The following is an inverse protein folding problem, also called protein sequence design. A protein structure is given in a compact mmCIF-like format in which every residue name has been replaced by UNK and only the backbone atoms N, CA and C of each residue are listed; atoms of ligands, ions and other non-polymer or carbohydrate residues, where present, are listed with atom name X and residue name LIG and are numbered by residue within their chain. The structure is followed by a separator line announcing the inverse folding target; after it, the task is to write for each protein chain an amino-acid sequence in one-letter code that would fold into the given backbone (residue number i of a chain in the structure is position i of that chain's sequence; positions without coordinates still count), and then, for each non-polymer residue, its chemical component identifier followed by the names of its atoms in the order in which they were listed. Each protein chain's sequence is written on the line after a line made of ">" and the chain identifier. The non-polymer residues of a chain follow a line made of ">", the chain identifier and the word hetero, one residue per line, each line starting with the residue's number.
data_IF_497695202067
#
_entry.id   IF_497695202067
#
_cell.length_a   1.000
_cell.length_b   1.000
_cell.length_c   1.000
_cell.angle_alpha   90.00
_cell.angle_beta   90.00
_cell.angle_gamma   90.00
#
_symmetry.space_group_name_H-M   'P 1'
#
loop_
_entity.id
_entity.type
_entity.pdbx_description
1 polymer ?
#
# COMPACT_ATOMS: atom_id res chain seq x y z
N UNK A 1 -60.78 -20.34 -43.71
CA UNK A 1 -60.28 -20.12 -42.63
C UNK A 1 -59.55 -21.49 -41.63
N UNK A 2 -58.09 -21.29 -41.99
CA UNK A 2 -56.87 -22.01 -41.59
C UNK A 2 -55.68 -21.27 -41.19
N UNK A 3 -55.55 -20.04 -40.90
CA UNK A 3 -54.01 -19.28 -40.78
C UNK A 3 -53.54 -18.54 -39.78
N UNK A 4 -54.34 -19.32 -38.46
CA UNK A 4 -53.71 -18.18 -37.35
C UNK A 4 -52.92 -19.30 -36.23
N UNK A 5 -52.94 -20.46 -36.42
CA UNK A 5 -52.00 -21.23 -35.33
C UNK A 5 -50.47 -21.58 -35.42
N UNK A 6 -49.92 -21.21 -36.57
CA UNK A 6 -48.59 -21.17 -36.62
C UNK A 6 -47.63 -20.07 -36.22
N UNK A 7 -48.40 -19.48 -35.57
CA UNK A 7 -47.75 -17.75 -35.71
C UNK A 7 -47.01 -17.88 -33.82
N UNK A 8 -48.45 -18.10 -33.15
CA UNK A 8 -48.62 -18.25 -31.59
C UNK A 8 -47.00 -19.01 -31.36
N UNK A 9 -46.83 -20.22 -32.21
CA UNK A 9 -45.41 -21.24 -31.53
C UNK A 9 -44.10 -20.71 -31.86
N UNK A 10 -44.10 -19.37 -33.10
CA UNK A 10 -42.90 -19.01 -33.05
C UNK A 10 -42.30 -18.21 -32.18
N UNK A 11 -43.42 -17.40 -31.80
CA UNK A 11 -43.36 -15.92 -30.79
C UNK A 11 -43.06 -16.70 -29.46
N UNK A 12 -43.24 -17.78 -29.28
CA UNK A 12 -43.08 -18.25 -27.88
C UNK A 12 -41.93 -19.30 -27.81
N UNK A 13 -41.13 -19.65 -28.77
CA UNK A 13 -39.97 -20.22 -29.11
C UNK A 13 -39.04 -18.80 -29.03
N UNK A 14 -39.29 -17.84 -29.57
CA UNK A 14 -38.32 -16.68 -30.16
C UNK A 14 -38.35 -16.19 -28.85
N UNK A 15 -39.37 -15.84 -27.66
CA UNK A 15 -39.29 -15.57 -26.47
C UNK A 15 -38.68 -16.42 -25.72
N UNK A 16 -39.08 -18.11 -25.44
CA UNK A 16 -38.38 -18.17 -24.43
C UNK A 16 -36.44 -18.58 -25.06
N UNK A 17 -36.19 -18.18 -26.05
CA UNK A 17 -34.68 -18.14 -26.41
C UNK A 17 -34.44 -16.89 -25.92
N UNK A 18 -34.84 -15.96 -26.41
CA UNK A 18 -34.82 -14.44 -25.28
C UNK A 18 -34.04 -14.11 -24.02
N UNK A 19 -35.32 -15.59 -23.30
CA UNK A 19 -35.40 -15.18 -21.75
C UNK A 19 -34.10 -16.35 -21.37
N UNK A 20 -33.41 -16.93 -22.05
CA UNK A 20 -32.69 -17.91 -21.59
C UNK A 20 -31.19 -17.07 -22.05
N UNK A 21 -31.39 -16.27 -23.24
CA UNK A 21 -30.14 -15.35 -23.21
C UNK A 21 -29.72 -13.93 -22.19
N UNK A 22 -31.47 -13.58 -21.89
CA UNK A 22 -30.76 -12.75 -20.89
C UNK A 22 -30.67 -13.23 -19.35
N UNK A 23 -30.84 -14.66 -18.61
CA UNK A 23 -30.77 -15.52 -18.30
C UNK A 23 -29.14 -15.54 -17.54
N UNK A 24 -28.35 -15.79 -18.71
CA UNK A 24 -27.10 -16.36 -19.19
C UNK A 24 -26.30 -14.89 -19.11
N UNK A 25 -26.49 -13.66 -18.93
CA UNK A 25 -25.77 -12.73 -18.77
C UNK A 25 -25.60 -12.18 -17.30
N UNK A 26 -26.37 -13.16 -16.23
CA UNK A 26 -26.19 -12.63 -14.73
C UNK A 26 -25.38 -13.32 -14.00
N UNK A 27 -24.82 -14.32 -14.30
CA UNK A 27 -23.94 -15.15 -14.12
C UNK A 27 -21.89 -14.76 -14.27
N UNK A 28 -21.97 -13.64 -14.33
CA UNK A 28 -20.83 -13.06 -14.51
C UNK A 28 -19.65 -13.00 -12.76
N UNK A 29 -19.16 -14.24 -12.68
CA UNK A 29 -18.36 -13.95 -11.03
C UNK A 29 -17.78 -12.69 -11.12
N UNK A 30 -18.34 -11.89 -9.64
CA UNK A 30 -17.80 -10.94 -9.55
C UNK A 30 -16.24 -11.17 -9.10
N UNK A 31 -15.35 -11.19 -9.73
CA UNK A 31 -14.30 -11.42 -9.49
C UNK A 31 -14.20 -10.11 -7.97
N UNK A 32 -13.60 -10.47 -6.82
CA UNK A 32 -13.55 -9.71 -5.62
C UNK A 32 -12.17 -9.09 -5.95
N UNK A 33 -12.60 -7.60 -6.24
CA UNK A 33 -11.21 -6.52 -6.59
C UNK A 33 -10.68 -6.60 -5.23
N UNK A 34 -9.22 -6.97 -5.47
CA UNK A 34 -8.41 -7.47 -3.73
C UNK A 34 -7.44 -5.93 -3.98
N UNK A 35 -7.67 -5.08 -2.47
CA UNK A 35 -6.77 -4.11 -1.95
C UNK A 35 -5.77 -4.35 -2.20
N UNK A 36 -4.74 -3.44 -2.58
CA UNK A 36 -3.42 -3.89 -2.25
C UNK A 36 -2.78 -2.19 -1.40
N UNK A 37 -1.24 -2.63 -0.55
CA UNK A 37 -0.68 -1.45 -0.29
C UNK A 37 -0.04 -1.53 1.51
N UNK A 38 0.86 -0.68 1.37
CA UNK A 38 1.61 -0.55 2.91
C UNK A 38 2.40 0.08 2.93
N UNK A 39 3.05 1.37 4.33
CA UNK A 39 3.44 1.80 4.15
C UNK A 39 4.89 2.36 3.80
N UNK A 40 4.82 3.38 3.35
CA UNK A 40 6.24 3.97 2.90
C UNK A 40 7.05 4.97 3.26
N UNK A 41 6.14 5.82 4.21
CA UNK A 41 6.52 6.29 5.43
C UNK A 41 6.04 6.53 6.37
N UNK A 42 6.54 6.29 7.35
CA UNK A 42 7.54 5.30 8.01
C UNK A 42 7.70 4.42 7.10
N UNK A 43 8.79 3.71 6.43
CA UNK A 43 9.14 2.79 6.04
C UNK A 43 8.82 1.57 6.39
N UNK A 44 7.78 1.06 6.47
CA UNK A 44 6.91 -0.52 6.59
C UNK A 44 8.52 -1.63 6.58
N UNK A 45 8.57 -2.60 7.08
CA UNK A 45 9.25 -4.01 6.81
C UNK A 45 8.80 -5.04 5.86
N UNK A 46 7.44 -4.51 4.98
CA UNK A 46 7.32 -5.29 3.80
C UNK A 46 7.81 -4.48 3.01
N UNK A 47 7.54 -3.05 3.27
CA UNK A 47 8.27 -2.16 1.95
C UNK A 47 9.54 -2.27 1.90
N UNK A 48 10.55 -2.31 3.07
CA UNK A 48 12.08 -2.75 2.87
C UNK A 48 12.19 -3.85 2.00
N UNK A 49 11.77 -4.96 2.74
CA UNK A 49 12.40 -6.02 2.29
C UNK A 49 11.91 -6.75 1.68
N UNK A 50 10.27 -7.04 1.51
CA UNK A 50 9.12 -8.12 1.08
C UNK A 50 9.49 -7.86 -0.61
N UNK A 51 9.71 -8.90 -1.24
CA UNK A 51 9.34 -8.37 -2.99
C UNK A 51 10.21 -7.77 -3.61
N UNK A 52 9.80 -6.60 -3.95
CA UNK A 52 10.68 -5.39 -4.52
C UNK A 52 10.95 -4.53 -3.97
N UNK A 53 11.32 -4.88 -2.25
CA UNK A 53 10.99 -3.89 -1.24
C UNK A 53 12.72 -2.89 -1.47
N UNK A 54 11.92 -1.89 -1.29
CA UNK A 54 13.56 -0.91 -1.44
C UNK A 54 14.78 -0.93 -0.81
N UNK A 55 15.05 -1.74 0.49
CA UNK A 55 15.74 -1.90 1.20
C UNK A 55 16.41 -3.79 1.15
N UNK A 56 16.18 -4.28 0.26
CA UNK A 56 16.36 -6.06 -0.01
C UNK A 56 17.51 -6.03 0.79
N UNK A 57 18.67 -4.98 0.44
CA UNK A 57 20.48 -5.44 0.72
C UNK A 57 20.19 -5.17 2.47
N UNK A 58 19.57 -4.85 3.18
CA UNK A 58 19.95 -4.40 4.68
C UNK A 58 20.04 -6.28 5.58
N UNK A 59 20.87 -5.63 6.07
CA UNK A 59 21.33 -7.07 6.93
C UNK A 59 20.19 -7.38 7.34
N UNK A 60 19.31 -7.04 8.15
CA UNK A 60 17.95 -7.94 8.90
C UNK A 60 16.68 -8.41 7.41
N UNK A 61 16.84 -7.53 6.49
CA UNK A 61 16.03 -7.89 5.15
C UNK A 61 16.15 -9.06 4.61
N UNK A 62 17.96 -9.03 4.82
CA UNK A 62 18.56 -10.58 4.29
C UNK A 62 18.54 -11.85 5.27
N UNK A 63 17.91 -11.18 6.53
CA UNK A 63 17.73 -12.65 7.20
C UNK A 63 16.52 -12.86 7.49
N UNK A 64 15.83 -12.06 7.44
CA UNK A 64 14.16 -11.92 6.90
C UNK A 64 14.06 -12.85 5.51
N UNK A 65 14.57 -12.53 4.67
CA UNK A 65 14.46 -13.70 3.08
C UNK A 65 14.99 -14.72 3.43
N UNK A 66 16.26 -15.12 4.17
CA UNK A 66 16.70 -16.80 4.85
C UNK A 66 15.91 -17.14 5.49
N UNK A 67 15.04 -16.46 6.16
CA UNK A 67 14.00 -16.91 7.67
C UNK A 67 13.11 -18.00 6.68
N UNK A 68 12.44 -16.96 5.81
CA UNK A 68 11.58 -17.56 4.83
C UNK A 68 11.50 -18.19 3.32
N UNK A 69 13.17 -18.91 3.47
CA UNK A 69 13.31 -20.08 2.69
C UNK A 69 13.78 -19.59 1.01
N UNK A 70 13.79 -17.40 1.12
CA UNK A 70 14.51 -17.66 0.30
C UNK A 70 13.70 -16.35 -0.66
N UNK A 71 12.64 -16.43 -0.24
CA UNK A 71 11.52 -15.61 -0.73
C UNK A 71 10.19 -14.99 1.05
N UNK A 72 10.36 -13.78 0.46
CA UNK A 72 9.25 -12.97 1.45
C UNK A 72 7.80 -12.41 -0.03
N UNK A 73 6.71 -12.38 0.71
CA UNK A 73 5.84 -12.39 -0.25
C UNK A 73 6.59 -10.69 -1.11
N UNK A 74 4.72 -10.49 -1.89
CA UNK A 74 4.97 -8.97 -2.52
C UNK A 74 4.42 -8.02 -0.68
N UNK A 75 5.31 -6.88 -1.34
CA UNK A 75 4.85 -5.65 0.28
C UNK A 75 4.13 -5.22 -0.14
N UNK A 76 3.32 -5.08 -0.79
CA UNK A 76 1.82 -4.28 -0.60
C UNK A 76 0.85 -5.94 -0.28
N UNK A 77 0.76 -6.71 -0.48
CA UNK A 77 0.25 -7.89 -0.05
C UNK A 77 0.12 -8.57 1.26
N UNK A 78 0.69 -8.31 2.47
CA UNK A 78 0.71 -8.91 3.24
C UNK A 78 -0.98 -8.28 4.39
N UNK A 79 -1.98 -9.47 3.81
CA UNK A 79 -3.34 -9.64 3.97
C UNK A 79 -3.69 -11.09 4.57
N UNK A 80 -5.00 -10.75 5.29
CA UNK A 80 -5.92 -11.64 5.90
C UNK A 80 -7.37 -11.42 5.30
N UNK A 81 -8.50 -12.64 5.02
CA UNK A 81 -9.35 -11.89 4.99
C UNK A 81 -10.56 -12.57 6.01
N UNK A 82 -11.47 -11.59 5.89
CA UNK A 82 -12.85 -12.20 6.99
C UNK A 82 -12.02 -12.06 8.29
N UNK A 83 -11.48 -11.50 8.85
CA UNK A 83 -10.68 -10.78 10.41
C UNK A 83 -11.81 -10.67 10.97
N UNK A 84 -12.49 -11.04 12.19
CA UNK A 84 -13.28 -10.27 12.74
C UNK A 84 -12.79 -10.19 14.17
N UNK A 85 -11.71 -10.17 14.56
CA UNK A 85 -11.27 -9.85 15.44
C UNK A 85 -9.27 -10.01 15.23
N UNK A 86 -9.01 -8.67 15.32
CA UNK A 86 -6.98 -8.78 15.02
C UNK A 86 -6.27 -9.52 15.70
N UNK A 87 -6.79 -9.30 17.37
CA UNK A 87 -6.03 -10.22 17.90
C UNK A 87 -6.03 -11.67 18.41
N UNK A 88 -7.55 -12.03 17.18
CA UNK A 88 -7.67 -13.71 17.56
C UNK A 88 -7.02 -14.36 16.11
N UNK A 89 -7.10 -13.16 15.25
CA UNK A 89 -6.56 -13.36 13.81
C UNK A 89 -5.22 -13.47 13.98
N UNK A 90 -4.82 -12.66 14.54
CA UNK A 90 -2.58 -12.18 14.12
C UNK A 90 -2.24 -12.65 15.39
N UNK A 91 -1.74 -13.83 15.69
CA UNK A 91 -1.01 -14.45 17.38
C UNK A 91 0.19 -13.19 17.41
N UNK A 92 0.06 -13.76 18.68
CA UNK A 92 1.76 -12.88 19.38
C UNK A 92 2.89 -13.51 18.62
N UNK A 93 3.88 -12.96 18.75
CA UNK A 93 5.12 -12.94 17.92
C UNK A 93 4.94 -12.94 16.56
N UNK A 94 3.72 -12.65 16.30
CA UNK A 94 3.23 -12.85 14.47
C UNK A 94 2.41 -11.67 13.95
N UNK A 95 2.88 -9.99 14.31
CA UNK A 95 2.36 -8.95 14.51
C UNK A 95 3.03 -8.73 12.40
N UNK A 96 3.97 -8.82 12.71
CA UNK A 96 4.88 -8.27 11.66
C UNK A 96 4.27 -8.85 10.21
N UNK A 97 4.54 -10.27 10.25
CA UNK A 97 3.83 -11.52 8.90
C UNK A 97 2.19 -11.56 9.00
N UNK A 98 1.31 -10.98 10.00
CA UNK A 98 0.41 -11.33 10.13
C UNK A 98 -0.27 -12.16 10.06
N UNK A 99 0.71 -13.93 10.82
CA UNK A 99 0.48 -14.86 11.01
C UNK A 99 1.12 -15.69 9.42
N UNK A 100 1.14 -14.88 8.94
CA UNK A 100 1.36 -15.51 7.24
C UNK A 100 3.04 -16.29 7.21
N UNK A 101 3.01 -17.64 6.70
CA UNK A 101 4.47 -17.75 6.18
C UNK A 101 5.16 -17.38 5.73
N UNK A 102 4.71 -16.72 4.40
CA UNK A 102 5.69 -15.83 3.33
C UNK A 102 6.07 -15.03 3.81
N UNK A 103 5.46 -14.38 5.22
CA UNK A 103 6.17 -13.27 5.61
C UNK A 103 6.85 -13.04 6.87
N UNK A 104 7.20 -14.60 7.42
CA UNK A 104 7.29 -14.78 8.68
C UNK A 104 8.95 -14.21 9.25
N UNK A 105 9.41 -14.05 8.06
CA UNK A 105 10.91 -12.99 8.43
C UNK A 105 10.62 -12.21 9.03
N UNK A 106 9.53 -11.40 8.34
CA UNK A 106 9.34 -10.20 9.07
C UNK A 106 9.65 -9.81 10.79
N UNK A 107 8.57 -11.12 10.98
CA UNK A 107 9.04 -11.20 12.56
C UNK A 107 9.79 -11.47 13.18
N UNK A 108 11.05 -11.28 12.83
CA UNK A 108 12.47 -11.52 13.58
C UNK A 108 13.13 -10.70 14.80
N UNK A 109 13.21 -11.30 15.91
CA UNK A 109 13.25 -10.62 16.91
C UNK A 109 14.82 -9.18 16.86
N UNK A 110 14.86 -8.47 16.14
CA UNK A 110 16.22 -7.86 15.60
C UNK A 110 16.00 -5.96 15.60
N UNK A 111 16.98 -5.66 16.29
CA UNK A 111 17.24 -3.89 16.16
C UNK A 111 17.81 -3.14 14.76
N UNK A 112 18.14 -3.99 13.94
CA UNK A 112 18.68 -3.56 12.88
C UNK A 112 18.14 -3.73 11.49
N UNK A 113 16.26 -3.87 11.75
CA UNK A 113 15.72 -3.56 10.42
C UNK A 113 15.69 -2.07 10.06
N UNK A 114 15.20 -1.45 8.59
CA UNK A 114 15.27 -0.29 8.14
C UNK A 114 14.29 0.48 8.86
N UNK A 115 14.59 1.70 10.00
CA UNK A 115 14.02 2.40 10.72
C UNK A 115 14.23 3.92 10.06
N UNK A 116 12.88 4.78 10.49
CA UNK A 116 12.73 6.04 10.45
C UNK A 116 13.29 6.73 11.85
N UNK A 117 13.79 7.72 11.34
CA UNK A 117 14.57 8.51 12.68
C UNK A 117 13.31 9.54 13.47
N UNK A 118 12.62 9.66 13.87
CA UNK A 118 11.76 10.49 14.48
C UNK A 118 11.85 11.19 15.75
N UNK A 119 11.02 12.05 16.86
CA UNK A 119 11.30 12.95 17.87
C UNK A 119 10.06 12.41 18.33
N UNK A 120 10.31 12.63 19.78
CA UNK A 120 9.10 12.88 20.83
C UNK A 120 8.28 13.65 20.78
N UNK A 121 6.56 13.71 20.68
CA UNK A 121 6.33 15.20 20.96
C UNK A 121 5.81 15.29 19.18
N UNK A 122 6.45 14.84 18.04
CA UNK A 122 6.58 15.90 16.75
C UNK A 122 5.36 14.94 16.27
N UNK A 123 5.16 16.04 14.82
CA UNK A 123 3.57 15.13 14.32
C UNK A 123 4.26 14.35 13.17
N UNK A 124 4.26 12.96 13.12
CA UNK A 124 4.34 12.06 12.19
C UNK A 124 3.98 12.04 10.98
N UNK A 125 4.16 12.13 10.21
CA UNK A 125 3.43 11.98 8.47
C UNK A 125 3.12 10.31 8.34
N UNK A 126 2.20 9.97 7.80
CA UNK A 126 2.07 8.55 7.40
C UNK A 126 1.94 8.50 5.73
N UNK A 127 2.96 7.93 5.40
CA UNK A 127 2.07 7.56 3.85
C UNK A 127 1.71 6.08 3.54
N UNK A 128 1.07 5.90 3.39
CA UNK A 128 0.65 4.45 2.73
C UNK A 128 0.35 4.31 1.64
N UNK A 129 1.06 3.70 0.63
CA UNK A 129 1.35 3.02 -0.78
C UNK A 129 0.04 2.66 -0.75
N UNK A 130 -1.25 2.79 -1.83
CA UNK A 130 -2.27 2.01 -1.96
C UNK A 130 -2.10 1.79 -3.71
N UNK A 131 -0.99 0.34 -3.81
CA UNK A 131 -1.07 0.34 -5.39
C UNK A 131 -2.42 -0.40 -6.01
N UNK A 132 -3.16 -0.70 -5.21
CA UNK A 132 -4.56 -0.79 -5.58
C UNK A 132 -5.38 -0.33 -4.71
N UNK A 133 -6.17 1.12 -4.66
CA UNK A 133 -6.65 1.50 -3.48
C UNK A 133 -8.08 1.73 -2.89
N UNK A 134 -8.71 1.12 -1.61
CA UNK A 134 -10.02 0.89 -1.07
C UNK A 134 -10.27 1.89 -0.20
N UNK A 135 -11.78 1.99 0.26
CA UNK A 135 -11.60 2.79 1.22
C UNK A 135 -12.03 1.76 2.59
N UNK A 136 -11.58 2.27 3.80
CA UNK A 136 -11.41 1.67 5.01
C UNK A 136 -10.93 2.26 6.03
N UNK A 137 -10.62 1.76 6.83
CA UNK A 137 -10.54 2.22 8.14
C UNK A 137 -9.13 1.98 8.67
N UNK A 138 -8.03 2.89 8.97
CA UNK A 138 -6.86 2.48 9.49
C UNK A 138 -6.62 3.09 10.79
N UNK A 139 -5.96 1.73 11.55
CA UNK A 139 -5.79 1.91 12.73
C UNK A 139 -4.12 1.91 13.15
N UNK A 140 -3.60 2.45 14.11
CA UNK A 140 -2.25 2.98 14.19
C UNK A 140 -2.16 3.10 15.10
N UNK A 141 -1.57 1.95 15.93
CA UNK A 141 -0.64 1.88 16.75
C UNK A 141 0.80 2.08 16.94
N UNK A 142 1.51 2.43 18.49
CA UNK A 142 2.61 2.27 18.82
C UNK A 142 3.32 1.56 20.06
N UNK A 143 4.17 0.74 19.95
CA UNK A 143 4.34 0.23 20.93
C UNK A 143 4.58 1.52 22.48
N UNK A 144 4.59 0.59 23.23
CA UNK A 144 4.67 0.94 24.87
C UNK A 144 5.86 1.36 25.08
N UNK A 145 6.08 2.34 26.04
CA UNK A 145 7.15 2.55 26.93
C UNK A 145 8.47 1.22 26.90
N UNK A 146 9.43 1.13 27.33
CA UNK A 146 9.82 -0.48 27.50
C UNK A 146 9.54 -1.50 26.60
N UNK A 147 9.29 -1.14 25.16
CA UNK A 147 9.57 -2.48 24.21
C UNK A 147 10.93 -2.23 23.91
N UNK A 148 11.01 -3.70 23.51
CA UNK A 148 12.85 -4.40 23.52
C UNK A 148 12.26 -4.91 22.14
N UNK A 149 13.13 -4.74 20.89
CA UNK A 149 13.32 -5.11 19.22
C UNK A 149 13.63 -6.50 19.69
N UNK A 150 14.46 -6.68 20.86
CA UNK A 150 15.16 -8.24 20.62
C UNK A 150 14.06 -9.06 21.07
N UNK A 151 12.76 -8.85 21.30
CA UNK A 151 11.99 -9.44 21.77
C UNK A 151 11.17 -9.40 20.36
N UNK A 152 10.19 -10.59 20.23
CA UNK A 152 8.94 -10.95 19.27
C UNK A 152 7.91 -9.51 19.40
N UNK A 153 7.26 -8.83 18.77
CA UNK A 153 6.26 -7.72 18.67
C UNK A 153 5.15 -8.54 19.12
N UNK A 154 4.09 -8.37 20.36
CA UNK A 154 3.06 -8.85 21.20
C UNK A 154 2.31 -8.00 20.81
N UNK A 155 0.67 -8.27 21.12
CA UNK A 155 -0.54 -7.55 21.52
C UNK A 155 -0.06 -6.14 22.34
N UNK A 156 0.34 -7.03 23.61
CA UNK A 156 0.55 -6.43 24.73
C UNK A 156 1.58 -5.23 24.66
N UNK A 157 2.54 -5.25 23.80
CA UNK A 157 3.75 -4.34 23.69
C UNK A 157 2.61 -2.95 23.12
N UNK A 158 1.37 -3.44 22.11
CA UNK A 158 1.30 -2.44 21.42
C UNK A 158 -0.29 -2.08 22.49
N UNK A 159 -0.47 -1.95 23.51
CA UNK A 159 -1.31 -1.90 24.27
C UNK A 159 -2.76 -2.29 23.59
N UNK A 160 -3.86 -1.78 24.45
CA UNK A 160 -5.65 -2.08 23.86
C UNK A 160 -6.25 -1.30 22.85
N UNK A 161 -5.17 -0.01 23.11
CA UNK A 161 -6.04 1.02 21.70
C UNK A 161 -5.21 1.38 20.99
N UNK A 162 -5.90 2.01 19.73
CA UNK A 162 -4.54 2.50 18.34
C UNK A 162 -4.34 3.99 19.05
N UNK A 163 -3.28 4.28 18.66
CA UNK A 163 -2.76 5.83 18.96
C UNK A 163 -3.95 6.93 18.28
N UNK A 164 -4.41 6.38 17.21
CA UNK A 164 -5.13 7.11 16.49
C UNK A 164 -5.92 5.97 15.27
N UNK A 165 -7.09 6.12 14.84
CA UNK A 165 -8.03 6.23 13.69
C UNK A 165 -7.97 6.96 12.78
N UNK A 166 -8.08 6.41 11.48
CA UNK A 166 -8.66 6.93 10.31
C UNK A 166 -9.58 6.40 9.48
N UNK A 167 -10.72 7.15 9.19
CA UNK A 167 -11.73 6.30 8.26
C UNK A 167 -11.58 6.68 6.91
N UNK A 168 -11.14 6.40 6.06
CA UNK A 168 -11.17 6.55 4.26
C UNK A 168 -10.65 8.09 4.50
N UNK A 169 -9.16 7.85 4.90
CA UNK A 169 -8.20 9.33 4.71
C UNK A 169 -7.69 9.55 3.67
N UNK A 170 -7.68 10.63 2.65
CA UNK A 170 -7.34 11.10 1.54
C UNK A 170 -6.00 10.31 0.65
N UNK A 171 -6.81 9.95 -0.43
CA UNK A 171 -5.74 9.31 -1.47
C UNK A 171 -4.92 10.55 -2.08
N UNK A 172 -3.64 10.59 -2.10
CA UNK A 172 -2.82 11.74 -2.95
C UNK A 172 -2.14 10.82 -3.92
N UNK A 173 -1.16 11.15 -4.92
CA UNK A 173 -0.27 10.50 -5.70
C UNK A 173 -0.18 9.27 -5.34
N UNK A 174 -1.27 8.44 -5.13
CA UNK A 174 -1.57 6.99 -4.63
C UNK A 174 -0.95 6.63 -3.78
N UNK A 175 -1.11 7.34 -2.13
CA UNK A 175 -0.93 7.43 -1.14
C UNK A 175 -1.53 8.08 -0.44
N UNK A 176 -2.48 7.12 0.99
CA UNK A 176 -3.35 7.21 1.79
C UNK A 176 -2.00 8.26 2.51
N UNK A 177 -2.76 9.75 2.80
CA UNK A 177 -1.97 10.22 3.73
C UNK A 177 -3.07 10.62 5.17
N UNK A 178 -1.83 10.56 6.36
CA UNK A 178 -2.20 10.44 7.29
C UNK A 178 -1.22 11.75 8.13
N UNK A 179 -1.13 11.72 9.46
CA UNK A 179 -1.12 12.38 10.07
C UNK A 179 -0.79 12.16 11.81
N UNK A 180 -0.28 11.38 12.52
CA UNK A 180 -0.20 11.09 14.28
C UNK A 180 0.54 12.13 15.01
N UNK A 181 0.07 12.15 16.13
CA UNK A 181 1.29 13.09 17.30
C UNK A 181 1.92 11.84 17.74
N UNK A 182 3.01 11.80 17.87
CA UNK A 182 3.84 11.02 18.71
C UNK A 182 4.10 11.03 20.48
N UNK A 183 3.79 10.24 21.11
CA UNK A 183 4.08 10.66 22.83
C UNK A 183 5.57 10.31 22.62
N UNK A 184 6.10 11.04 24.01
CA UNK A 184 7.29 10.77 24.86
C UNK A 184 7.84 9.36 24.58
N UNK A 185 8.76 9.18 23.70
CA UNK A 185 9.52 8.10 23.57
C UNK A 185 11.23 7.87 23.38
N UNK A 186 11.79 6.75 23.88
CA UNK A 186 13.09 6.58 23.15
C UNK A 186 13.82 5.34 22.86
N UNK A 187 14.41 5.41 22.17
CA UNK A 187 15.02 3.96 21.61
C UNK A 187 14.28 3.59 20.45
N UNK A 188 14.31 1.98 20.01
CA UNK A 188 13.56 1.41 19.18
C UNK A 188 11.80 1.16 19.46
N UNK A 189 11.14 1.83 18.85
CA UNK A 189 9.34 1.77 19.16
C UNK A 189 9.32 1.05 17.87
N UNK A 190 8.08 0.06 17.89
CA UNK A 190 7.17 -0.41 16.52
C UNK A 190 6.08 1.09 16.53
N UNK A 191 5.71 1.21 14.90
CA UNK A 191 4.67 1.71 14.52
C UNK A 191 4.15 0.56 13.57
N UNK A 192 2.36 -0.13 14.54
CA UNK A 192 1.92 -0.93 14.05
C UNK A 192 0.68 0.06 13.24
N UNK A 193 0.42 -0.91 12.02
CA UNK A 193 -0.43 -0.21 11.22
C UNK A 193 -1.58 -1.71 10.27
N UNK A 194 -2.78 -1.34 10.94
CA UNK A 194 -3.93 -2.44 10.46
C UNK A 194 -5.02 -1.33 9.52
N UNK A 195 -5.02 -1.82 7.88
CA UNK A 195 -5.84 -1.37 7.79
C UNK A 195 -6.93 -2.38 7.12
N UNK A 196 -8.06 -1.98 7.35
CA UNK A 196 -9.47 -2.80 7.25
C UNK A 196 -10.00 -2.13 6.12
N UNK A 197 -10.14 -3.04 5.26
CA UNK A 197 -10.98 -2.37 4.03
C UNK A 197 -12.39 -2.53 4.48
N UNK A 198 -13.16 -1.45 3.49
CA UNK A 198 -15.10 -1.07 3.51
C UNK A 198 -14.93 -2.06 2.52
N UNK A 199 -14.89 -2.31 1.42
CA UNK A 199 -15.34 -3.00 0.06
C UNK A 199 -14.67 -4.15 -0.49
N UNK A 200 -13.44 -4.83 0.40
CA UNK A 200 -13.31 -6.12 0.30
C UNK A 200 -12.93 -6.99 1.77
N UNK A 201 -13.29 -7.93 2.18
CA UNK A 201 -12.95 -8.57 3.29
C UNK A 201 -11.47 -8.93 4.10
N UNK A 202 -10.55 -7.90 3.36
CA UNK A 202 -9.30 -7.75 3.40
C UNK A 202 -8.53 -6.51 4.51
N UNK A 203 -7.93 -7.30 5.65
CA UNK A 203 -7.22 -6.21 6.64
C UNK A 203 -6.03 -6.77 6.09
N UNK A 204 -5.32 -5.82 6.23
CA UNK A 204 -3.88 -5.32 5.55
C UNK A 204 -2.90 -4.73 7.38
N UNK A 205 -1.85 -5.86 7.47
CA UNK A 205 -1.34 -5.38 8.54
C UNK A 205 0.63 -5.23 8.13
N UNK A 206 1.02 -4.20 8.86
CA UNK A 206 2.42 -3.66 8.31
C UNK A 206 2.91 -3.06 9.64
N UNK A 207 4.24 -3.53 9.61
CA UNK A 207 5.03 -2.81 10.98
C UNK A 207 6.31 -1.67 10.02
N UNK A 208 6.65 -0.89 10.93
CA UNK A 208 7.62 0.05 10.95
C UNK A 208 8.36 0.26 11.75
N UNK A 209 9.83 0.29 11.93
CA UNK A 209 10.63 0.37 12.72
C UNK A 209 10.75 1.83 13.17
N UNK A 210 10.51 2.74 14.13
CA UNK A 210 10.85 4.00 14.39
C UNK A 210 12.45 4.12 15.74
N UNK A 211 12.89 4.81 15.31
CA UNK A 211 14.23 5.01 16.19
C UNK A 211 13.81 6.46 17.18
N UNK A 212 13.82 6.71 17.79
CA UNK A 212 13.96 7.98 18.94
C UNK A 212 14.89 8.20 19.52
N UNK A 213 16.01 8.89 19.29
CA UNK A 213 16.94 9.30 19.66
C UNK A 213 17.30 9.84 21.17
N UNK A 214 18.15 9.10 21.82
CA UNK A 214 18.01 9.73 23.48
C UNK A 214 18.30 11.43 23.50
N UNK A 215 17.30 11.84 23.96
CA UNK A 215 17.48 13.42 23.69
C UNK A 215 19.10 14.02 24.27
N UNK A 216 19.60 14.94 23.07
CA UNK A 216 20.94 15.34 23.59
C UNK A 216 20.87 15.98 24.97
N UNK A 217 21.81 15.13 25.97
CA UNK A 217 21.75 16.08 27.67
C UNK A 217 22.71 17.27 27.06
N UNK A 218 22.13 18.28 27.22
CA UNK A 218 22.23 19.86 27.13
C UNK A 218 22.78 19.77 28.20
N UNK A 219 24.37 19.62 28.27
CA UNK A 219 24.68 20.05 29.71
C UNK A 219 24.71 21.31 29.96
N UNK A 220 24.22 22.10 30.99
CA UNK A 220 24.24 23.33 31.32
C UNK A 220 25.03 23.81 32.02
N UNK A 221 25.53 24.37 30.69
CA UNK A 221 27.05 24.93 31.25
C UNK A 221 27.00 26.48 31.63
N UNK A 222 26.48 25.96 33.58
CA UNK A 222 26.98 27.27 34.20
C UNK A 222 28.00 28.22 33.32
N UNK A 223 27.43 29.54 33.76
CA UNK A 223 27.95 30.38 33.06
C UNK A 223 29.40 30.98 34.27
N UNK A 224 30.34 30.76 34.03
CA UNK A 224 31.58 30.71 34.69
C UNK A 224 31.25 32.45 35.66
N UNK A 225 31.35 32.56 36.65
CA UNK A 225 31.61 34.05 37.29
C UNK A 225 32.30 34.77 36.44
N UNK A 226 31.91 35.97 35.80
CA UNK A 226 32.97 37.10 35.06
C UNK A 226 33.04 38.00 36.08
N UNK A 227 33.81 38.17 36.82
CA UNK A 227 34.71 38.77 37.21
C UNK A 227 34.30 40.58 36.67
N UNK A 228 34.13 41.28 37.42
CA UNK A 228 33.41 42.39 37.51
C UNK A 228 34.86 43.78 37.07
N UNK A 229 34.71 44.04 35.44
CA UNK A 229 36.55 44.53 35.17
C UNK A 229 35.68 46.30 35.44
N UNK A 230 36.49 46.70 35.86
CA UNK A 230 36.18 48.39 36.85
C UNK A 230 35.81 49.00 34.94
N UNK A 231 34.92 50.08 35.27
CA UNK A 231 34.74 51.09 34.27
C UNK A 231 36.15 52.06 34.42
N UNK A 232 36.49 52.89 32.73
CA UNK A 232 37.19 53.99 32.55
C UNK A 232 36.45 54.11 31.30
N UNK A 233 36.23 55.56 31.92
CA UNK A 233 35.39 56.44 30.54
C UNK A 233 36.08 57.30 29.72
N UNK A 234 35.91 57.33 28.71
CA UNK A 234 36.77 58.05 28.11
C UNK A 234 35.84 58.63 26.81
N UNK A 235 35.04 60.13 26.09
CA UNK A 235 34.18 60.13 25.31
C UNK A 235 34.64 60.42 24.11
N UNK A 236 34.01 60.99 22.67
CA UNK A 236 33.90 60.50 21.70
C UNK A 236 34.46 61.43 20.93
N UNK A 237 34.48 60.52 19.22
CA UNK A 237 35.15 61.42 18.24
C UNK A 237 34.07 60.89 17.43
N UNK A 238 33.30 61.58 16.67
CA UNK A 238 32.52 61.62 15.70
C UNK A 238 32.87 61.57 13.59
N UNK A 239 32.77 61.65 13.01
CA UNK A 239 32.42 61.89 11.62
C UNK A 239 32.39 60.17 10.71
N UNK A 240 31.95 60.22 10.30
CA UNK A 240 31.04 60.72 8.51
C UNK A 240 31.11 59.71 7.70
N UNK A 241 29.62 60.07 6.75
CA UNK A 241 29.33 59.44 6.11
C UNK A 241 29.98 59.44 4.68
N UNK A 242 29.63 58.57 4.35
CA UNK A 242 28.81 58.39 2.42
C UNK A 242 29.42 57.77 1.32
N UNK A 243 28.65 56.87 0.96
CA UNK A 243 28.14 55.59 -0.26
C UNK A 243 29.48 55.39 -1.34
N UNK A 244 29.20 54.85 -1.88
CA UNK A 244 29.11 53.68 -3.46
C UNK A 244 29.17 52.78 -3.48
N UNK A 245 28.25 52.03 -4.15
CA UNK A 245 27.53 51.88 -5.63
C UNK A 245 27.92 50.59 -6.37
N UNK A 246 26.78 49.95 -6.51
CA UNK A 246 26.59 48.85 -7.18
C UNK A 246 27.02 49.06 -8.53
N UNK A 247 27.85 48.25 -9.15
CA UNK A 247 27.26 47.54 -10.77
C UNK A 247 26.64 46.44 -11.15
N UNK A 248 25.19 46.37 -11.27
CA UNK A 248 25.23 45.20 -12.36
C UNK A 248 25.30 44.33 -13.07
N UNK A 249 24.92 43.29 -13.87
CA UNK A 249 24.94 43.09 -15.31
C UNK A 249 26.20 41.79 -15.58
N UNK A 250 26.09 40.59 -15.80
CA UNK A 250 25.44 40.19 -17.48
C UNK A 250 24.87 38.90 -17.31
N UNK A 251 24.11 38.46 -18.10
CA UNK A 251 23.35 37.38 -18.17
C UNK A 251 24.58 36.51 -18.87
N UNK A 252 24.69 34.96 -18.77
CA UNK A 252 24.97 34.58 -19.77
C UNK A 252 23.88 33.20 -20.04
N UNK A 253 23.23 33.10 -20.74
CA UNK A 253 22.18 31.83 -21.40
C UNK A 253 23.18 30.82 -21.65
N UNK A 254 22.95 29.41 -21.22
CA UNK A 254 23.53 28.13 -21.95
C UNK A 254 22.72 27.32 -22.37
N UNK A 255 22.43 27.08 -23.45
CA UNK A 255 21.34 26.06 -24.01
C UNK A 255 21.76 24.46 -23.04
N UNK A 256 20.82 23.67 -22.94
CA UNK A 256 20.66 22.55 -22.34
C UNK A 256 20.69 21.38 -24.20
N UNK A 257 21.31 20.10 -24.11
CA UNK A 257 20.89 19.48 -24.97
C UNK A 257 20.07 18.20 -23.71
N UNK A 258 18.72 17.61 -24.57
CA UNK A 258 17.65 16.84 -24.32
C UNK A 258 18.43 15.71 -24.43
N UNK A 259 18.33 15.18 -23.56
CA UNK A 259 18.66 13.96 -23.50
C UNK A 259 17.39 13.15 -23.16
N UNK A 260 17.08 11.76 -24.32
CA UNK A 260 16.11 10.99 -23.66
C UNK A 260 15.65 10.59 -23.04
N UNK A 261 14.74 10.54 -22.40
CA UNK A 261 13.92 8.99 -21.36
C UNK A 261 13.95 7.96 -21.75
N UNK A 262 14.63 7.14 -21.00
CA UNK A 262 14.48 5.45 -21.16
C UNK A 262 13.03 5.33 -20.79
N UNK A 263 12.37 4.82 -22.29
CA UNK A 263 11.28 4.23 -21.93
C UNK A 263 11.52 2.76 -21.24
N UNK A 264 10.79 2.94 -19.88
CA UNK A 264 10.98 1.30 -19.03
C UNK A 264 9.76 0.30 -19.79
N UNK A 265 10.17 -0.55 -20.13
CA UNK A 265 8.93 -1.54 -20.60
C UNK A 265 9.06 -2.30 -19.59
N UNK A 266 7.21 -2.22 -19.34
CA UNK A 266 6.68 -2.94 -18.87
C UNK A 266 6.63 -4.46 -18.74
N UNK A 267 7.60 -4.78 -17.63
CA UNK A 267 7.50 -6.32 -17.51
C UNK A 267 6.25 -7.00 -16.88
N UNK A 268 5.51 -7.04 -17.97
CA UNK A 268 4.38 -8.13 -17.60
C UNK A 268 5.19 -9.22 -16.99
N UNK A 269 4.74 -9.51 -15.65
CA UNK A 269 5.11 -11.02 -15.02
C UNK A 269 3.49 -11.41 -14.97
N UNK A 270 3.31 -12.41 -15.98
CA UNK A 270 2.33 -13.25 -16.33
C UNK A 270 2.48 -14.14 -15.14
N UNK A 271 1.42 -14.09 -14.19
CA UNK A 271 0.87 -15.51 -13.09
C UNK A 271 0.34 -16.41 -13.70
N UNK A 272 0.47 -17.75 -14.30
CA UNK A 272 0.16 -18.89 -14.80
C UNK A 272 -0.97 -19.48 -14.88
N UNK A 273 -1.61 -18.63 -13.71
CA UNK A 273 -3.15 -18.97 -13.27
C UNK A 273 -4.40 -18.07 -14.06
N UNK A 274 -4.36 -17.21 -14.82
CA UNK A 274 -4.78 -16.51 -15.41
C UNK A 274 -5.63 -16.63 -16.83
N UNK A 275 -4.36 -17.24 -17.54
CA UNK A 275 -4.54 -17.51 -18.54
C UNK A 275 -4.99 -18.89 -18.95
N UNK A 276 -5.73 -19.71 -17.88
CA UNK A 276 -6.56 -20.52 -18.44
C UNK A 276 -8.28 -20.41 -18.02
N UNK A 277 -8.47 -19.71 -16.71
CA UNK A 277 -9.62 -18.66 -17.30
C UNK A 277 -9.93 -18.10 -18.80
N UNK A 278 -9.46 -17.10 -19.24
CA UNK A 278 -9.30 -16.41 -20.35
C UNK A 278 -9.91 -17.36 -21.65
N UNK A 279 -8.48 -18.29 -21.54
CA UNK A 279 -9.12 -19.47 -22.65
C UNK A 279 -10.15 -20.28 -22.54
N UNK A 280 -10.93 -20.62 -20.95
CA UNK A 280 -12.39 -21.31 -21.15
C UNK A 280 -13.24 -19.96 -21.64
N UNK A 281 -13.00 -18.69 -21.25
CA UNK A 281 -14.24 -17.53 -21.83
C UNK A 281 -14.50 -17.69 -23.14
N UNK A 282 -13.15 -18.02 -24.12
CA UNK A 282 -12.79 -17.55 -25.30
C UNK A 282 -13.45 -18.34 -26.15
N UNK A 283 -13.17 -20.07 -25.58
CA UNK A 283 -13.87 -21.21 -25.74
C UNK A 283 -15.09 -21.63 -25.75
N UNK A 284 -16.15 -20.57 -24.90
CA UNK A 284 -17.12 -20.81 -24.39
C UNK A 284 -18.32 -20.27 -25.00
N UNK A 285 -17.46 -18.96 -25.99
CA UNK A 285 -18.32 -17.65 -26.38
C UNK A 285 -18.09 -18.06 -28.05
N UNK A 286 -17.08 -18.71 -28.47
CA UNK A 286 -16.99 -19.93 -29.93
C UNK A 286 -18.12 -20.74 -29.51
N UNK A 287 -18.05 -21.89 -28.76
CA UNK A 287 -18.90 -22.97 -28.96
C UNK A 287 -20.65 -22.46 -28.85
N UNK A 288 -20.96 -21.20 -28.13
CA UNK A 288 -22.02 -20.50 -28.63
C UNK A 288 -22.74 -20.27 -30.28
N UNK A 289 -21.56 -19.89 -30.67
CA UNK A 289 -21.52 -19.18 -32.36
C UNK A 289 -21.87 -20.35 -32.83
N UNK A 290 -20.98 -21.71 -32.65
CA UNK A 290 -21.36 -22.74 -33.39
C UNK A 290 -22.34 -22.96 -33.30
N UNK A 291 -22.84 -23.33 -32.38
CA UNK A 291 -24.27 -23.89 -31.85
C UNK A 291 -25.50 -23.35 -32.59
N UNK A 292 -25.15 -21.74 -32.33
CA UNK A 292 -26.19 -21.39 -32.90
C UNK A 292 -26.30 -21.15 -34.26
N UNK A 293 -25.08 -21.40 -35.10
CA UNK A 293 -24.72 -21.35 -36.54
C UNK A 293 -25.38 -22.35 -37.21
N UNK A 294 -25.55 -23.49 -36.51
CA UNK A 294 -25.47 -24.98 -36.68
C UNK A 294 -27.28 -25.08 -36.32
N UNK A 295 -28.19 -24.55 -35.92
CA UNK A 295 -29.26 -24.38 -35.41
C UNK A 295 -29.52 -23.58 -36.54
N UNK A 296 -29.11 -22.47 -36.63
CA UNK A 296 -29.85 -21.61 -38.43
C UNK A 296 -29.82 -22.39 -39.51
N UNK A 297 -28.55 -23.42 -39.61
CA UNK A 297 -28.47 -24.03 -40.74
C UNK A 297 -29.36 -25.28 -40.81
N UNK A 298 -29.64 -25.89 -39.59
CA UNK A 298 -30.16 -27.43 -39.49
C UNK A 298 -32.01 -26.79 -40.07
N UNK A 299 -32.30 -25.34 -39.74
CA UNK A 299 -33.87 -25.01 -39.56
C UNK A 299 -33.79 -24.27 -40.96
N UNK A 300 -32.74 -23.94 -41.92
CA UNK A 300 -32.96 -23.80 -43.31
C UNK A 300 -32.95 -24.82 -44.16
N UNK A 301 -32.24 -26.22 -43.89
CA UNK A 301 -32.18 -27.53 -44.77
C UNK A 301 -33.44 -27.85 -44.76
N UNK A 302 -34.36 -27.71 -43.63
CA UNK A 302 -35.42 -28.56 -43.07
C UNK A 302 -36.41 -27.81 -44.00
N UNK A 303 -36.56 -26.45 -43.93
CA UNK A 303 -37.87 -25.78 -44.33
C UNK A 303 -37.48 -25.91 -46.26
N UNK A 304 -35.62 -26.16 -46.97
CA UNK A 304 -35.81 -26.50 -48.15
C UNK A 304 -36.55 -27.84 -48.57
N UNK A 305 -36.54 -28.93 -47.22
CA UNK A 305 -37.04 -30.11 -47.29
C UNK A 305 -38.31 -30.49 -47.58
N UNK A 306 -39.19 -29.48 -46.55
CA UNK A 306 -40.92 -29.20 -46.60
C UNK A 306 -41.41 -28.60 -47.52
N UNK A 307 -40.50 -27.29 -48.85
CA UNK A 307 -41.18 -26.73 -49.83
C UNK A 307 -41.27 -27.48 -50.83
N UNK A 308 -40.66 -28.60 -51.22
CA UNK A 308 -40.67 -29.68 -52.29
C UNK A 308 -41.85 -30.50 -52.28
#
# INVERSE_FOLDING_TARGET
>A
VVTRLGDSVHVRRLCAVALLSAAATFAVPVTSASAHGAPITPISRSAACAGNGIKTGATACKAAKAATGGFIGAYDNLRIANVKDDRTSVPDGKLCSGGLDAYRGLDLARDDFPSTEVRSGQKLAIEYRGTIPHQGEFRIYLSKPGYDPANKLTWDDLGSKPLAAFTDPPLTDGAYRMRVSLPERTGRQMLYVVWETSSTPDTYYSCSDLDFPAAAVVKKTTPAPTKAATKKAAAPVATTATPSEEPAAEAAETTAPATADPVLAAATSAGDDDTTVGHYLIAGALGVAVLAAGIALLGRVRRRREGL
#
